data_IF_491493881463
#
_entry.id   IF_491493881463
#
_cell.length_a   1.000
_cell.length_b   1.000
_cell.length_c   1.000
_cell.angle_alpha   90.00
_cell.angle_beta   90.00
_cell.angle_gamma   90.00
#
_symmetry.space_group_name_H-M   'P 1'
#
loop_
_entity.id
_entity.type
_entity.pdbx_description
1 polymer ?
#
# COMPACT_ATOMS: atom_id res chain seq x y z
N UNK A 1 24.10 -18.81 -18.37
CA UNK A 1 23.48 -18.77 -18.02
C UNK A 1 23.16 -17.29 -17.61
N UNK A 2 22.50 -16.25 -18.01
CA UNK A 2 22.00 -14.89 -17.91
C UNK A 2 21.10 -14.37 -16.93
N UNK A 3 21.46 -14.03 -15.14
CA UNK A 3 20.63 -14.08 -14.14
C UNK A 3 20.13 -12.73 -14.26
N UNK A 4 18.96 -12.43 -14.61
CA UNK A 4 17.83 -10.99 -15.02
C UNK A 4 17.97 -10.72 -13.54
N UNK A 5 19.13 -9.78 -12.70
CA UNK A 5 19.00 -9.20 -11.61
C UNK A 5 18.51 -7.57 -12.30
N UNK A 6 17.03 -7.97 -12.18
CA UNK A 6 16.53 -6.78 -12.74
C UNK A 6 14.57 -6.70 -12.38
N UNK A 7 14.45 -7.48 -10.86
CA UNK A 7 13.31 -7.90 -10.06
C UNK A 7 13.22 -7.46 -9.08
N UNK A 8 14.52 -6.86 -8.20
CA UNK A 8 14.59 -6.86 -6.92
C UNK A 8 14.78 -5.44 -6.40
N UNK A 9 14.28 -4.34 -7.48
CA UNK A 9 14.27 -3.10 -7.13
C UNK A 9 12.87 -2.26 -7.33
N UNK A 10 11.84 -2.72 -7.59
CA UNK A 10 10.48 -2.44 -7.88
C UNK A 10 9.88 -2.93 -6.39
N UNK A 11 10.30 -3.35 -5.55
CA UNK A 11 9.67 -3.88 -4.19
C UNK A 11 10.01 -3.02 -3.15
N UNK A 12 10.95 -2.10 -3.37
CA UNK A 12 11.40 -1.18 -2.04
C UNK A 12 10.75 0.06 -2.48
N UNK A 13 10.56 0.54 -3.84
CA UNK A 13 10.25 2.29 -3.79
C UNK A 13 9.18 2.01 -3.20
N UNK A 14 7.95 1.01 -2.97
CA UNK A 14 6.68 1.57 -2.90
C UNK A 14 6.32 1.92 -1.13
N UNK A 15 7.44 0.87 -0.37
CA UNK A 15 7.45 1.28 1.14
C UNK A 15 8.13 2.95 1.79
N UNK A 16 8.71 3.70 1.05
CA UNK A 16 8.90 4.51 1.65
C UNK A 16 8.08 5.98 1.14
N UNK A 17 6.75 6.03 0.71
CA UNK A 17 6.06 6.76 0.20
C UNK A 17 4.69 7.29 1.11
N UNK A 18 4.84 6.20 2.40
CA UNK A 18 3.48 6.35 3.20
C UNK A 18 4.13 6.47 4.83
N UNK A 19 3.96 7.03 5.09
CA UNK A 19 4.49 7.35 6.71
C UNK A 19 3.29 6.77 7.88
N UNK A 20 2.57 5.69 7.03
CA UNK A 20 1.47 5.31 7.67
C UNK A 20 1.80 4.00 8.37
N UNK A 21 0.92 3.68 9.31
CA UNK A 21 1.53 2.09 10.08
C UNK A 21 0.54 1.52 8.78
N UNK A 22 1.02 0.83 8.20
CA UNK A 22 0.74 -0.69 7.47
C UNK A 22 -0.11 -1.76 7.95
N UNK A 23 0.35 -1.91 9.43
CA UNK A 23 -0.42 -2.73 10.29
C UNK A 23 -2.25 -2.39 10.15
N UNK A 24 -1.43 -1.04 10.69
CA UNK A 24 -3.22 -0.25 11.59
C UNK A 24 -3.91 -0.20 10.57
N UNK A 25 -2.99 0.01 9.41
CA UNK A 25 -4.19 0.04 8.07
C UNK A 25 -4.85 -1.22 7.93
N UNK A 26 -4.16 -2.28 7.37
CA UNK A 26 -4.79 -3.23 7.38
C UNK A 26 -5.93 -4.02 7.82
N UNK A 27 -5.87 -3.94 9.42
CA UNK A 27 -6.70 -4.02 10.63
C UNK A 27 -7.67 -3.40 10.03
N UNK A 28 -7.67 -1.78 10.11
CA UNK A 28 -9.20 -1.41 9.69
C UNK A 28 -9.29 -1.37 8.38
N UNK A 29 -8.88 -1.95 7.06
CA UNK A 29 -8.89 -1.82 5.79
C UNK A 29 -10.31 -2.38 5.51
N UNK A 30 -10.35 -3.34 6.43
CA UNK A 30 -11.59 -4.26 6.50
C UNK A 30 -13.19 -4.27 6.96
N UNK A 31 -13.10 -3.08 7.85
CA UNK A 31 -14.09 -2.70 8.78
C UNK A 31 -14.18 -1.28 8.00
N UNK A 32 -13.52 -0.07 7.63
CA UNK A 32 -13.45 0.95 6.93
C UNK A 32 -14.24 1.57 5.69
N UNK A 33 -15.26 2.17 5.16
CA UNK A 33 -14.68 2.99 4.05
C UNK A 33 -13.42 3.00 3.52
N UNK A 34 -13.55 3.49 2.05
CA UNK A 34 -12.41 3.97 1.30
C UNK A 34 -11.70 5.36 1.78
N UNK A 35 -13.22 5.91 1.98
CA UNK A 35 -13.16 7.75 2.68
C UNK A 35 -12.41 7.75 3.77
N UNK A 36 -13.29 6.84 4.72
CA UNK A 36 -12.49 7.19 6.15
C UNK A 36 -11.11 6.79 6.61
N UNK A 37 -10.88 5.89 5.55
CA UNK A 37 -9.55 5.35 5.50
C UNK A 37 -8.14 6.29 5.40
N UNK A 38 -9.25 7.36 4.26
CA UNK A 38 -8.49 8.10 3.46
C UNK A 38 -8.38 9.85 4.47
N UNK A 39 -9.52 9.51 5.34
CA UNK A 39 -8.99 11.00 6.35
C UNK A 39 -8.57 10.77 7.16
N UNK A 40 -8.33 9.09 7.25
CA UNK A 40 -7.70 8.92 9.04
C UNK A 40 -6.13 8.74 9.38
N UNK A 41 -5.42 8.60 8.13
CA UNK A 41 -4.61 7.99 7.38
C UNK A 41 -3.57 9.18 6.36
N UNK A 42 -4.21 10.46 6.35
CA UNK A 42 -4.30 11.51 5.47
C UNK A 42 -3.68 11.38 4.31
N UNK A 43 -4.77 10.27 3.67
CA UNK A 43 -4.42 9.90 2.23
C UNK A 43 -5.50 10.13 1.06
N UNK A 44 -5.47 10.44 -0.17
CA UNK A 44 -6.27 10.63 -0.78
C UNK A 44 -7.10 9.21 -1.36
N UNK A 45 -8.45 9.29 -1.63
CA UNK A 45 -9.09 7.83 -2.14
C UNK A 45 -8.57 7.44 -3.36
N UNK A 46 -7.57 7.83 -4.01
CA UNK A 46 -6.81 7.22 -4.84
C UNK A 46 -5.57 6.18 -4.35
N UNK A 47 -4.67 6.95 -3.33
CA UNK A 47 -4.10 6.07 -2.74
C UNK A 47 -4.65 4.94 -2.02
N UNK A 48 -5.35 5.03 -1.42
CA UNK A 48 -6.03 4.03 -0.63
C UNK A 48 -6.56 2.77 -1.74
N UNK A 49 -6.48 3.20 -2.80
CA UNK A 49 -7.65 2.17 -4.11
C UNK A 49 -5.92 1.39 -4.26
N UNK A 50 -4.83 2.35 -4.34
CA UNK A 50 -3.71 1.76 -4.88
C UNK A 50 -3.23 0.14 -3.71
N UNK A 51 -3.21 1.64 -2.79
CA UNK A 51 -3.09 0.41 -1.38
C UNK A 51 -3.76 -0.92 -1.50
N UNK A 52 -4.86 -0.99 -1.50
CA UNK A 52 -5.81 -1.85 -1.92
C UNK A 52 -5.56 -2.91 -2.59
N UNK A 53 -5.52 -2.55 -3.83
CA UNK A 53 -4.72 -3.20 -4.95
C UNK A 53 -3.64 -4.13 -5.22
N UNK A 54 -2.21 -2.95 -4.22
CA UNK A 54 -1.50 -3.85 -3.57
C UNK A 54 -1.39 -5.28 -2.93
N UNK A 55 -2.35 -4.70 -1.51
CA UNK A 55 -2.40 -5.77 -0.72
C UNK A 55 -3.17 -6.92 -1.28
N UNK A 56 -4.07 -6.76 -2.10
CA UNK A 56 -4.60 -8.28 -2.77
C UNK A 56 -3.85 -8.91 -3.94
N UNK A 57 -2.65 -7.90 -4.55
CA UNK A 57 -2.21 -9.04 -5.01
C UNK A 57 -0.87 -9.58 -5.24
N UNK A 58 -0.43 -9.71 -3.87
CA UNK A 58 0.24 -10.78 -3.54
C UNK A 58 0.26 -11.87 -2.88
#
# INVERSE_FOLDING_TARGET
MRNSAKGEFAQARTSDLFHIDFHEFMKREADLAAFELASEFGLTLREVRKLKKQLYRS
#
